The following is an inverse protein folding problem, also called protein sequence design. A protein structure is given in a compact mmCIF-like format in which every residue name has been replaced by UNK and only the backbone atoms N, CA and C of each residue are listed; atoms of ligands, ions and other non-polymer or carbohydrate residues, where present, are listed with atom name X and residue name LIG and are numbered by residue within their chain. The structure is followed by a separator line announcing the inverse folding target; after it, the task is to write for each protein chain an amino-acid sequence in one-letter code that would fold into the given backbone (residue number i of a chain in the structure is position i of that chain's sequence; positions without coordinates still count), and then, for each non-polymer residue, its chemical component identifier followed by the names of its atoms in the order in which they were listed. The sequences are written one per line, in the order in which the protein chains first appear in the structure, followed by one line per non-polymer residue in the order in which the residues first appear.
data_IF_879340872171
#
_entry.id   IF_879340872171
#
_cell.length_a   1.000
_cell.length_b   1.000
_cell.length_c   1.000
_cell.angle_alpha   90.00
_cell.angle_beta   90.00
_cell.angle_gamma   90.00
#
_symmetry.space_group_name_H-M   'P 1'
#
loop_
_entity.id
_entity.type
_entity.pdbx_description
1 polymer ?
#
# COMPACT_ATOMS: atom_id res chain seq x y z
N UNK A 1 -15.96 -17.45 6.43
CA UNK A 1 -15.38 -16.82 5.87
C UNK A 1 -14.38 -16.23 6.25
N UNK A 2 -13.31 -16.20 6.37
CA UNK A 2 -12.06 -15.59 6.93
C UNK A 2 -11.47 -14.54 6.10
N UNK A 3 -11.64 -14.57 4.73
CA UNK A 3 -11.12 -13.82 3.96
C UNK A 3 -11.88 -12.26 3.44
N UNK A 4 -13.35 -12.57 3.64
CA UNK A 4 -14.37 -11.68 2.95
C UNK A 4 -15.46 -11.43 4.28
N UNK A 5 -14.83 -11.84 5.78
CA UNK A 5 -15.62 -11.66 6.62
C UNK A 5 -15.49 -10.02 7.13
N UNK A 6 -16.70 -9.43 7.74
CA UNK A 6 -16.44 -7.95 8.57
C UNK A 6 -15.40 -7.84 9.41
N UNK A 7 -14.46 -8.77 9.42
CA UNK A 7 -13.57 -8.49 10.43
C UNK A 7 -12.05 -7.77 9.25
N UNK A 8 -12.20 -8.26 8.17
CA UNK A 8 -11.40 -7.80 6.73
C UNK A 8 -11.11 -6.44 6.84
N UNK A 9 -10.67 -5.61 7.79
CA UNK A 9 -10.10 -4.24 7.39
C UNK A 9 -9.72 -3.88 6.39
N UNK A 10 -8.63 -4.89 5.78
CA UNK A 10 -8.01 -4.51 4.22
C UNK A 10 -9.45 -3.84 3.20
N UNK A 11 -10.51 -4.72 3.22
CA UNK A 11 -11.34 -4.35 2.45
C UNK A 11 -12.09 -3.23 3.05
N UNK A 12 -13.29 -3.38 3.97
CA UNK A 12 -13.97 -2.84 4.12
C UNK A 12 -13.72 -1.06 4.83
N UNK A 13 -12.29 -0.82 4.79
CA UNK A 13 -11.60 0.46 5.52
C UNK A 13 -11.02 0.82 4.47
N UNK A 14 -10.05 0.63 3.15
CA UNK A 14 -8.67 0.78 2.73
C UNK A 14 -9.53 0.52 1.29
N UNK A 15 -10.55 -0.31 0.62
CA UNK A 15 -11.11 -0.03 0.00
C UNK A 15 -11.90 1.48 -0.78
N UNK A 16 -12.84 1.72 0.74
CA UNK A 16 -13.49 3.21 0.67
C UNK A 16 -12.36 4.14 0.63
N UNK A 17 -11.40 4.40 1.62
CA UNK A 17 -10.34 5.39 1.03
C UNK A 17 -9.73 5.53 -0.13
N UNK A 18 -9.63 3.64 -0.59
CA UNK A 18 -8.71 3.79 -2.08
C UNK A 18 -9.67 5.01 -3.19
N UNK A 19 -11.03 4.95 -2.94
CA UNK A 19 -12.23 5.44 -4.22
C UNK A 19 -12.06 7.01 -3.91
N UNK A 20 -12.05 7.30 -2.90
CA UNK A 20 -11.74 8.78 -2.45
C UNK A 20 -10.06 9.41 -2.62
N UNK A 21 -9.20 8.65 -2.61
CA UNK A 21 -7.84 9.58 -2.15
C UNK A 21 -6.81 8.35 -2.97
N UNK A 22 -6.37 9.05 -4.51
CA UNK A 22 -5.67 8.48 -5.73
C UNK A 22 -4.22 7.79 -5.21
N UNK A 23 -3.88 8.58 -4.28
CA UNK A 23 -2.30 7.98 -4.18
C UNK A 23 -2.76 6.59 -3.11
N UNK A 24 -3.74 6.22 -2.57
CA UNK A 24 -3.60 4.88 -1.94
C UNK A 24 -4.37 3.84 -2.88
N UNK A 25 -5.62 4.68 -4.25
CA UNK A 25 -5.20 3.92 -5.22
C UNK A 25 -4.61 3.44 -5.85
N UNK A 26 -3.64 4.21 -6.30
CA UNK A 26 -2.31 3.84 -7.07
C UNK A 26 -1.64 2.42 -6.25
N UNK A 27 -1.46 2.51 -5.70
CA UNK A 27 -0.97 1.74 -4.29
C UNK A 27 -1.57 0.15 -4.34
N UNK A 28 -3.18 0.07 -4.24
CA UNK A 28 -3.91 -0.80 -4.30
C UNK A 28 -3.26 -1.78 -5.71
N UNK A 29 -3.61 -0.66 -6.14
CA UNK A 29 -3.44 -1.16 -8.47
C UNK A 29 -1.96 -1.69 -8.08
N UNK A 30 -0.92 -1.30 -8.00
CA UNK A 30 0.24 -1.25 -7.69
C UNK A 30 0.58 -2.78 -7.10
N UNK A 31 0.11 -3.07 -5.83
CA UNK A 31 0.10 -4.53 -4.95
C UNK A 31 -0.76 -5.71 -6.03
N UNK A 32 -2.15 -5.13 -6.48
CA UNK A 32 -2.78 -6.04 -7.25
C UNK A 32 -2.34 -6.73 -8.72
N UNK A 33 -1.42 -5.47 -9.28
CA UNK A 33 -0.82 -5.67 -10.23
C UNK A 33 0.60 -6.78 -10.24
N UNK A 34 1.30 -6.20 -9.17
CA UNK A 34 2.39 -7.39 -8.26
C UNK A 34 1.19 -9.08 -8.54
N UNK A 35 0.80 -8.74 -7.40
CA UNK A 35 0.16 -10.35 -7.40
C UNK A 35 -0.70 -10.95 -8.81
N UNK A 36 -1.21 -10.27 -9.42
CA UNK A 36 -1.64 -10.28 -10.95
C UNK A 36 -0.19 -11.04 -11.69
N UNK A 37 0.71 -10.42 -11.85
CA UNK A 37 1.88 -10.61 -12.04
C UNK A 37 2.37 -11.93 -11.98
N UNK A 38 2.15 -12.08 -10.53
CA UNK A 38 2.93 -13.34 -9.55
C UNK A 38 1.91 -15.03 -10.48
N UNK A 39 0.90 -14.70 -10.24
CA UNK A 39 -0.29 -15.57 -10.31
C UNK A 39 -0.19 -16.11 -11.90
N UNK A 40 0.18 -14.87 -13.27
CA UNK A 40 0.04 -14.91 -14.21
C UNK A 40 1.83 -16.10 -14.60
N UNK A 41 2.81 -15.65 -14.26
CA UNK A 41 4.08 -16.41 -14.00
C UNK A 41 3.90 -17.91 -14.04
N UNK A 42 3.47 -18.30 -12.75
CA UNK A 42 2.89 -19.77 -12.01
C UNK A 42 1.94 -20.21 -13.09
N UNK A 43 0.83 -19.65 -13.96
CA UNK A 43 0.12 -20.42 -14.75
C UNK A 43 0.91 -20.24 -16.40
N UNK A 44 1.85 -19.86 -16.92
CA UNK A 44 2.75 -19.48 -17.75
C UNK A 44 3.85 -20.48 -17.71
N UNK A 45 4.41 -20.63 -16.38
CA UNK A 45 5.22 -21.71 -16.22
C UNK A 45 4.59 -22.83 -16.78
N UNK A 46 3.31 -23.36 -16.89
CA UNK A 46 2.92 -24.42 -17.42
C UNK A 46 2.56 -24.55 -18.88
N UNK A 47 2.43 -23.86 -19.28
CA UNK A 47 2.02 -23.34 -21.02
C UNK A 47 2.89 -22.40 -21.67
N UNK A 48 4.10 -22.74 -22.45
CA UNK A 48 4.66 -22.04 -23.02
C UNK A 48 4.05 -21.18 -24.09
N UNK A 49 3.79 -19.78 -23.66
CA UNK A 49 2.95 -19.13 -24.49
C UNK A 49 4.32 -17.33 -24.56
N UNK A 50 4.45 -17.27 -25.55
CA UNK A 50 5.27 -15.82 -26.02
C UNK A 50 4.78 -14.40 -25.08
N UNK A 51 5.94 -13.83 -24.75
CA UNK A 51 6.32 -12.71 -23.78
C UNK A 51 5.08 -11.10 -24.70
N UNK A 52 4.17 -10.74 -24.03
CA UNK A 52 3.75 -9.70 -24.04
C UNK A 52 4.37 -8.46 -23.57
N UNK A 53 4.22 -7.36 -24.03
CA UNK A 53 5.31 -6.43 -23.95
C UNK A 53 4.39 -5.45 -22.50
N UNK A 54 5.13 -5.17 -21.96
CA UNK A 54 4.16 -4.80 -20.64
C UNK A 54 3.94 -2.94 -20.31
N UNK A 55 2.15 -3.22 -20.93
CA UNK A 55 1.52 -1.89 -20.81
C UNK A 55 1.88 -1.33 -20.26
N UNK A 56 1.09 0.14 -20.24
CA UNK A 56 1.54 1.11 -19.04
C UNK A 56 0.79 0.75 -17.46
N UNK A 57 0.13 -0.27 -17.48
CA UNK A 57 -0.38 -0.68 -15.95
C UNK A 57 1.11 -1.89 -15.99
N UNK A 58 2.39 -1.64 -16.23
CA UNK A 58 2.92 -2.73 -15.64
C UNK A 58 3.43 -2.85 -14.28
N UNK A 59 3.34 -3.44 -13.23
CA UNK A 59 3.58 -3.39 -11.40
C UNK A 59 4.84 -2.35 -11.22
N UNK A 60 5.85 -2.26 -11.99
CA UNK A 60 6.91 -1.27 -11.59
C UNK A 60 6.69 -0.06 -12.19
N UNK A 61 5.81 0.60 -12.93
CA UNK A 61 5.34 1.56 -13.34
C UNK A 61 4.32 2.14 -12.59
N UNK A 62 3.73 1.23 -12.01
CA UNK A 62 2.70 1.52 -10.82
C UNK A 62 2.98 2.18 -10.02
N UNK A 63 4.34 1.02 -9.02
CA UNK A 63 4.87 1.23 -7.97
C UNK A 63 5.75 2.80 -7.97
N UNK A 64 6.48 2.83 -9.32
CA UNK A 64 7.46 4.26 -9.22
C UNK A 64 6.19 5.30 -9.31
N UNK A 65 5.33 5.49 -9.80
CA UNK A 65 3.94 6.30 -10.10
C UNK A 65 2.92 6.60 -8.86
N UNK A 66 3.61 5.54 -7.62
CA UNK A 66 3.08 5.63 -6.15
C UNK A 66 4.24 6.12 -5.76
N UNK A 67 5.47 5.81 -5.63
CA UNK A 67 6.42 6.20 -5.18
C UNK A 67 6.57 7.99 -5.36
N UNK A 68 6.56 8.12 -6.29
CA UNK A 68 6.67 9.46 -6.93
C UNK A 68 5.32 10.09 -6.38
N UNK A 69 4.47 10.09 -5.73
CA UNK A 69 3.01 10.74 -5.53
C UNK A 69 3.11 10.58 -4.24
N UNK A 70 3.91 9.78 -3.31
CA UNK A 70 4.39 9.96 -1.84
C UNK A 70 5.43 11.19 -1.70
N UNK A 71 6.37 10.87 -2.54
CA UNK A 71 7.61 12.00 -2.71
C UNK A 71 6.89 13.25 -2.50
N UNK A 72 6.12 13.88 -3.19
CA UNK A 72 4.97 14.78 -3.51
C UNK A 72 4.38 15.10 -2.42
N UNK A 73 4.19 14.44 -0.96
CA UNK A 73 3.73 14.83 0.20
C UNK A 73 5.02 15.37 1.00
N UNK A 74 4.76 16.97 1.44
CA UNK A 74 5.54 16.96 2.49
C UNK A 74 5.09 16.65 3.78
N UNK A 75 5.61 15.57 4.40
CA UNK A 75 5.61 14.97 5.65
C UNK A 75 4.94 16.32 6.73
N UNK A 76 5.95 17.23 6.98
CA UNK A 76 6.09 18.32 7.87
C UNK A 76 4.93 19.20 8.10
N UNK A 77 4.04 19.21 6.81
CA UNK A 77 2.85 20.09 6.60
C UNK A 77 1.57 19.51 6.65
N UNK A 78 1.95 18.04 6.42
CA UNK A 78 0.53 17.69 6.77
C UNK A 78 -0.21 17.49 7.91
N UNK A 79 -1.47 17.76 7.47
CA UNK A 79 -2.23 17.48 8.92
C UNK A 79 -3.01 16.14 9.17
N UNK A 80 -3.27 16.13 10.36
CA UNK A 80 -3.67 14.69 10.39
C UNK A 80 -4.75 13.86 9.20
N UNK A 81 -5.84 14.38 9.10
CA UNK A 81 -6.59 13.77 7.80
C UNK A 81 -5.84 13.91 6.33
N UNK A 82 -4.25 14.32 6.21
CA UNK A 82 -3.98 13.99 4.97
C UNK A 82 -2.58 13.11 5.58
N UNK A 83 -2.44 12.69 6.70
CA UNK A 83 -1.34 11.82 6.93
C UNK A 83 -2.10 10.65 7.37
N UNK A 84 -3.49 10.41 6.95
CA UNK A 84 -4.09 9.02 7.11
C UNK A 84 -4.03 8.56 5.32
N UNK A 85 -4.35 9.05 4.65
CA UNK A 85 -4.03 8.39 3.02
C UNK A 85 -2.48 7.94 2.51
N UNK A 86 -1.27 8.82 3.40
CA UNK A 86 0.11 8.68 3.53
C UNK A 86 0.37 7.32 4.16
N UNK A 87 -0.31 6.74 5.30
CA UNK A 87 0.11 6.02 6.20
C UNK A 87 -0.50 4.42 5.84
N UNK A 88 -1.78 4.80 5.18
CA UNK A 88 -2.10 3.90 4.20
C UNK A 88 -1.58 3.28 3.23
N UNK A 89 -1.08 4.00 2.64
CA UNK A 89 -0.34 4.02 1.26
C UNK A 89 1.01 3.54 1.29
N UNK A 90 1.52 3.88 2.35
CA UNK A 90 3.05 3.21 3.15
C UNK A 90 2.43 1.68 3.55
N UNK A 91 1.41 1.49 4.36
CA UNK A 91 1.19 0.00 4.81
C UNK A 91 0.74 -1.00 3.58
N UNK A 92 0.04 -0.11 2.57
CA UNK A 92 0.02 -0.82 1.36
C UNK A 92 1.22 -1.45 0.68
N UNK A 93 2.01 -0.46 0.19
CA UNK A 93 3.65 -0.63 -0.62
C UNK A 93 3.89 -1.98 0.32
N UNK A 94 4.14 -1.56 1.81
CA UNK A 94 5.02 -2.64 2.78
C UNK A 94 4.50 -4.25 2.12
N UNK A 95 3.46 -4.54 2.04
CA UNK A 95 2.84 -5.41 2.20
C UNK A 95 2.94 -6.23 0.40
N UNK A 96 3.41 -5.13 -0.48
CA UNK A 96 4.07 -5.56 -1.89
C UNK A 96 5.45 -6.03 -0.88
N UNK A 97 6.36 -5.13 -1.03
CA UNK A 97 8.10 -5.25 -0.81
C UNK A 97 8.28 -6.38 0.17
N UNK A 98 7.33 -6.90 1.10
CA UNK A 98 7.84 -7.74 1.82
C UNK A 98 7.55 -9.18 1.07
N UNK A 99 6.23 -9.47 0.53
CA UNK A 99 5.68 -10.56 -0.38
C UNK A 99 6.68 -10.93 -1.52
N UNK A 100 7.45 -9.36 -2.47
CA UNK A 100 8.06 -10.09 -3.56
C UNK A 100 9.35 -9.90 -3.34
N UNK A 101 10.38 -9.82 -1.74
CA UNK A 101 11.55 -9.70 -1.78
C UNK A 101 12.24 -8.35 -1.99
N UNK A 102 11.74 -7.33 -1.86
CA UNK A 102 12.52 -6.10 -2.67
C UNK A 102 13.00 -5.28 -1.66
N UNK A 103 14.33 -4.78 -1.94
CA UNK A 103 15.33 -3.93 -1.23
C UNK A 103 14.43 -2.63 -0.55
N UNK A 104 12.85 -2.23 -1.28
CA UNK A 104 12.91 -0.81 -0.83
C UNK A 104 12.11 -1.11 0.58
N UNK A 105 12.16 -2.20 1.12
CA UNK A 105 11.66 -2.09 2.70
C UNK A 105 12.24 -1.46 3.44
N UNK A 106 13.32 -1.38 4.08
CA UNK A 106 13.39 -0.20 4.50
C UNK A 106 13.26 0.83 4.76
N UNK A 107 13.34 1.58 3.14
CA UNK A 107 13.02 2.51 2.96
C UNK A 107 11.74 3.33 3.37
N UNK A 108 10.59 2.13 2.88
CA UNK A 108 9.44 2.25 3.25
C UNK A 108 8.90 2.10 4.88
N UNK A 109 9.93 1.67 5.27
CA UNK A 109 9.49 1.26 6.98
C UNK A 109 9.98 2.71 7.80
N UNK A 110 11.49 3.11 7.32
CA UNK A 110 11.75 4.05 7.59
C UNK A 110 10.59 5.60 7.48
N UNK A 111 9.76 5.68 6.56
CA UNK A 111 8.76 6.80 6.17
C UNK A 111 7.92 6.62 6.71
N UNK A 112 6.84 5.00 6.98
CA UNK A 112 6.30 4.91 7.95
C UNK A 112 6.73 5.03 9.43
N UNK A 113 7.32 5.03 10.03
CA UNK A 113 8.03 5.40 11.49
C UNK A 113 8.29 7.00 11.18
N UNK A 114 8.86 7.40 10.47
CA UNK A 114 8.88 9.09 10.15
C UNK A 114 7.21 9.57 10.23
N UNK A 115 6.21 9.40 9.42
CA UNK A 115 4.93 9.33 9.29
C UNK A 115 4.06 9.55 10.70
N UNK A 116 4.25 8.34 11.28
CA UNK A 116 4.00 8.30 12.36
C UNK A 116 4.35 8.84 13.51
N UNK A 117 5.53 9.42 13.74
CA UNK A 117 6.01 10.69 14.13
C UNK A 117 5.86 11.94 14.23
N UNK A 118 5.58 12.23 12.98
CA UNK A 118 4.86 13.47 13.00
C UNK A 118 3.42 13.98 13.56
N UNK A 119 2.84 12.47 13.59
CA UNK A 119 1.50 13.00 14.09
C UNK A 119 1.47 13.21 15.68
N UNK A 120 2.94 13.04 15.87
CA UNK A 120 2.70 12.54 17.22
C UNK A 120 2.83 11.87 18.09
N UNK A 121 3.32 10.61 17.38
CA UNK A 121 3.29 9.35 17.45
C UNK A 121 1.95 7.69 17.06
N UNK A 122 2.60 6.68 17.71
CA UNK A 122 1.45 5.63 17.20
C UNK A 122 0.32 5.66 17.91
N UNK A 123 0.06 6.30 19.14
CA UNK A 123 -1.08 6.61 20.21
C UNK A 123 -2.05 7.72 19.18
N UNK A 124 -1.49 8.43 19.04
CA UNK A 124 -2.39 9.89 18.37
C UNK A 124 -2.98 9.02 16.64
N UNK A 125 -2.37 8.20 16.07
CA UNK A 125 -3.22 7.18 14.57
C UNK A 125 -4.41 6.30 15.32
N UNK A 126 -4.64 6.78 16.96
CA UNK A 126 -5.89 5.96 17.16
C UNK A 126 -6.68 6.95 17.20
N UNK A 127 -7.99 6.57 16.83
CA UNK A 127 -9.05 7.98 17.34
C UNK A 127 -10.49 7.89 16.17
N UNK A 128 -10.22 6.69 15.03
CA UNK A 128 -11.20 5.88 14.00
C UNK A 128 -10.89 4.54 13.65
N UNK A 129 -12.09 3.96 12.97
CA UNK A 129 -11.86 2.49 13.15
C UNK A 129 -10.59 2.64 11.85
N UNK A 130 -10.54 3.37 10.90
CA UNK A 130 -9.43 3.52 10.21
C UNK A 130 -8.40 3.27 11.22
N UNK A 131 -7.46 4.16 11.85
CA UNK A 131 -6.17 4.67 12.61
C UNK A 131 -6.42 3.29 13.17
N UNK A 132 -7.28 2.59 14.43
CA UNK A 132 -7.00 1.70 15.29
C UNK A 132 -6.48 0.46 14.12
N UNK A 133 -7.26 0.23 13.10
CA UNK A 133 -7.04 -0.78 12.32
C UNK A 133 -5.39 -0.40 11.72
N UNK A 134 -5.00 0.30 10.69
CA UNK A 134 -3.76 1.07 10.58
C UNK A 134 -2.71 0.84 11.94
N UNK A 135 -3.13 1.15 13.19
CA UNK A 135 -2.09 1.00 14.63
C UNK A 135 -2.11 -0.38 14.83
N UNK A 136 -2.93 -1.51 14.63
CA UNK A 136 -2.64 -2.47 14.89
C UNK A 136 -1.91 -3.15 13.25
N UNK A 137 -1.72 -2.68 12.55
CA UNK A 137 -0.84 -2.84 11.09
C UNK A 137 0.61 -2.85 11.39
N UNK A 138 0.99 -1.50 12.03
CA UNK A 138 1.96 -0.89 12.39
C UNK A 138 2.71 -1.77 13.45
N UNK A 139 2.03 -1.90 14.45
CA UNK A 139 2.66 -3.03 15.76
C UNK A 139 2.87 -4.31 15.43
N UNK A 140 2.70 -4.65 14.30
CA UNK A 140 2.25 -6.58 13.95
C UNK A 140 4.24 -6.62 13.30
#
# INVERSE_FOLDING_TARGET
MAIDGPHNGWRYLFLPVAHQDQLVMNAVLTVSAFHMSFCNSKMRSLDNEPFTQPGHNSPDNLYKRTIEGLKQRDLAKCNYEEMQPIIATILVLLTAVMVNGRNDFPILFSLLVSATNVIGGEDQLAGNELGDFMLRQVRK
#
